data_IF_189116238742
#
_entry.id   IF_189116238742
#
_cell.length_a   1.000
_cell.length_b   1.000
_cell.length_c   1.000
_cell.angle_alpha   90.00
_cell.angle_beta   90.00
_cell.angle_gamma   90.00
#
_symmetry.space_group_name_H-M   'P 1'
#
loop_
_entity.id
_entity.type
_entity.pdbx_description
1 polymer ?
#
# COMPACT_ATOMS: atom_id res chain seq x y z
N UNK A 1 5.27 -46.83 15.31
CA UNK A 1 5.35 -46.77 13.76
C UNK A 1 5.56 -45.67 13.21
N UNK A 2 6.68 -45.20 12.50
CA UNK A 2 7.10 -44.46 11.64
C UNK A 2 7.33 -44.89 10.27
N UNK A 3 6.25 -44.52 9.63
CA UNK A 3 6.37 -45.32 7.94
C UNK A 3 6.89 -44.30 6.93
N UNK A 4 8.29 -44.31 6.65
CA UNK A 4 8.88 -43.41 5.79
C UNK A 4 8.86 -43.53 3.95
N UNK A 5 7.86 -42.81 3.31
CA UNK A 5 7.66 -43.43 2.09
C UNK A 5 8.50 -42.18 1.06
N UNK A 6 9.32 -43.14 0.48
CA UNK A 6 10.33 -42.47 -0.42
C UNK A 6 9.37 -43.15 -2.04
N UNK A 7 9.43 -42.03 -2.76
CA UNK A 7 9.21 -42.28 -4.19
C UNK A 7 9.99 -41.12 -5.33
N UNK A 8 11.25 -41.90 -5.77
CA UNK A 8 11.91 -41.28 -7.03
C UNK A 8 11.29 -41.64 -8.12
N UNK A 9 11.78 -40.94 -9.10
CA UNK A 9 11.61 -41.14 -10.58
C UNK A 9 12.03 -40.08 -11.29
N UNK A 10 13.21 -39.88 -11.47
CA UNK A 10 13.63 -40.97 -12.78
C UNK A 10 13.54 -39.78 -14.30
N UNK A 11 14.67 -39.30 -14.70
CA UNK A 11 15.05 -38.83 -16.23
C UNK A 11 14.25 -37.44 -17.05
N UNK A 12 15.52 -36.90 -17.71
CA UNK A 12 16.29 -37.20 -18.60
C UNK A 12 17.63 -36.32 -19.03
N UNK A 13 18.75 -36.76 -18.98
CA UNK A 13 20.07 -36.33 -19.76
C UNK A 13 19.42 -35.12 -20.72
N UNK A 14 20.50 -34.64 -21.57
CA UNK A 14 21.87 -33.70 -21.40
C UNK A 14 21.81 -33.21 -23.49
N UNK A 15 22.85 -32.69 -23.58
CA UNK A 15 23.50 -31.23 -24.21
C UNK A 15 23.72 -31.30 -25.88
N UNK A 16 23.67 -30.40 -25.75
CA UNK A 16 24.49 -29.51 -27.44
C UNK A 16 25.33 -30.37 -28.20
N UNK A 17 25.66 -30.00 -29.80
CA UNK A 17 26.03 -29.04 -30.22
C UNK A 17 25.64 -28.04 -31.39
N UNK A 18 26.46 -26.88 -31.69
CA UNK A 18 25.94 -26.25 -33.46
C UNK A 18 26.09 -27.35 -34.40
N UNK A 19 26.13 -26.06 -35.51
CA UNK A 19 27.00 -26.34 -37.16
C UNK A 19 26.41 -25.33 -38.12
N UNK A 20 26.87 -23.90 -38.37
CA UNK A 20 26.30 -23.02 -39.66
C UNK A 20 27.11 -24.16 -40.76
N UNK A 21 26.47 -23.94 -41.99
CA UNK A 21 27.21 -22.77 -42.60
C UNK A 21 26.40 -21.33 -43.47
N UNK A 22 27.44 -20.32 -43.79
CA UNK A 22 26.36 -19.31 -44.50
C UNK A 22 26.42 -19.65 -46.19
N UNK A 23 25.75 -19.03 -46.83
CA UNK A 23 25.48 -18.95 -48.64
C UNK A 23 25.36 -17.50 -48.75
N UNK A 24 25.50 -16.32 -49.66
CA UNK A 24 25.67 -15.00 -49.47
C UNK A 24 25.32 -15.62 -51.04
N UNK A 25 24.04 -14.43 -51.62
CA UNK A 25 24.10 -14.18 -53.11
C UNK A 25 22.73 -13.20 -52.57
N UNK A 26 23.32 -11.55 -52.84
CA UNK A 26 22.90 -10.54 -52.55
C UNK A 26 22.23 -10.42 -54.41
N UNK A 27 21.98 -9.23 -54.80
CA UNK A 27 20.86 -8.45 -54.55
C UNK A 27 19.94 -8.06 -55.31
N UNK A 28 18.38 -7.81 -54.80
CA UNK A 28 17.55 -7.06 -55.76
C UNK A 28 16.55 -6.26 -54.76
N UNK A 29 16.59 -4.91 -55.01
CA UNK A 29 15.37 -4.05 -55.05
C UNK A 29 14.20 -3.84 -53.85
N UNK A 30 14.59 -2.56 -52.79
CA UNK A 30 13.14 -2.38 -52.19
C UNK A 30 12.40 -2.21 -53.17
N UNK A 31 11.11 -1.72 -52.24
CA UNK A 31 10.47 -0.78 -51.70
C UNK A 31 9.64 -0.85 -50.48
N UNK A 32 9.80 0.38 -49.78
CA UNK A 32 9.48 1.18 -48.91
C UNK A 32 8.07 0.51 -48.59
N UNK A 33 8.21 -0.26 -47.32
CA UNK A 33 7.05 -0.29 -46.54
C UNK A 33 7.32 0.12 -44.80
N UNK A 34 6.44 1.25 -44.54
CA UNK A 34 6.44 1.64 -43.52
C UNK A 34 6.18 0.89 -42.54
N UNK A 35 6.71 1.63 -41.13
CA UNK A 35 6.63 1.14 -40.17
C UNK A 35 5.17 0.79 -39.56
N UNK A 36 4.48 -0.50 -39.31
CA UNK A 36 3.44 -0.35 -38.78
C UNK A 36 3.59 -0.18 -37.65
N UNK A 37 2.78 0.56 -36.75
CA UNK A 37 2.47 1.12 -35.40
C UNK A 37 2.43 -0.65 -34.32
N UNK A 38 3.26 -0.94 -33.64
CA UNK A 38 3.45 -2.08 -33.17
C UNK A 38 2.11 -1.55 -31.99
N UNK A 39 1.23 -1.92 -31.81
CA UNK A 39 0.41 -1.81 -30.74
C UNK A 39 0.65 -2.42 -29.81
N UNK A 40 1.33 -1.34 -28.81
CA UNK A 40 2.07 -1.24 -27.34
C UNK A 40 0.45 -1.94 -26.83
N UNK A 41 1.22 -3.66 -26.15
CA UNK A 41 -0.39 -4.51 -25.39
C UNK A 41 -0.17 -4.02 -24.04
N UNK A 42 -0.91 -3.03 -23.65
CA UNK A 42 -1.38 -2.68 -22.39
C UNK A 42 -0.48 -2.91 -21.70
N UNK A 43 0.73 -2.44 -20.93
CA UNK A 43 1.54 -2.91 -19.46
C UNK A 43 0.22 -2.75 -18.55
N UNK A 44 -0.39 -3.44 -17.56
CA UNK A 44 -0.78 -4.02 -16.65
C UNK A 44 -0.54 -2.90 -15.72
N UNK A 45 -0.98 -1.98 -14.78
CA UNK A 45 -0.57 -1.37 -14.19
C UNK A 45 -0.15 -2.18 -12.87
N UNK A 46 1.28 -1.50 -12.32
CA UNK A 46 1.89 -2.48 -11.76
C UNK A 46 1.73 -2.55 -10.22
N UNK A 47 0.75 -2.91 -10.05
CA UNK A 47 -0.01 -3.14 -8.50
C UNK A 47 0.95 -3.29 -7.52
N UNK A 48 2.71 -3.54 -7.94
CA UNK A 48 3.79 -3.28 -6.52
C UNK A 48 3.69 -1.74 -6.29
N UNK A 49 3.43 -0.86 -6.81
CA UNK A 49 3.47 0.35 -5.97
C UNK A 49 2.50 1.38 -5.27
N UNK A 50 1.34 0.26 -5.19
CA UNK A 50 0.40 0.10 -4.21
C UNK A 50 -0.09 -0.70 -3.00
N UNK A 51 1.43 -1.33 -2.87
CA UNK A 51 1.29 -1.88 -1.38
C UNK A 51 2.68 -1.90 -0.57
N UNK A 52 3.18 -0.44 -0.70
CA UNK A 52 4.55 -0.34 0.09
C UNK A 52 4.62 0.71 1.00
N UNK A 53 3.31 1.20 1.69
CA UNK A 53 3.84 2.07 2.43
C UNK A 53 1.78 2.45 3.39
N UNK A 54 2.38 2.73 4.68
CA UNK A 54 0.98 3.74 5.37
C UNK A 54 0.32 4.78 4.17
N UNK A 55 -1.08 4.73 4.37
CA UNK A 55 -1.68 5.82 3.38
C UNK A 55 -2.97 5.52 3.77
N UNK A 56 -3.63 6.81 3.80
CA UNK A 56 -5.28 7.31 3.68
C UNK A 56 -5.71 6.31 2.26
N UNK A 57 -6.54 5.65 2.38
CA UNK A 57 -7.24 5.29 0.74
C UNK A 57 -8.25 5.95 0.19
N UNK A 58 -9.46 6.07 1.18
CA UNK A 58 -10.10 7.11 0.41
C UNK A 58 -11.26 7.96 1.79
N UNK A 59 -11.77 8.71 1.76
CA UNK A 59 -12.69 9.43 2.08
C UNK A 59 -14.47 9.63 1.29
N UNK A 60 -15.48 9.41 2.49
CA UNK A 60 -16.89 9.01 1.22
C UNK A 60 -17.77 9.73 3.00
N UNK A 61 -18.73 11.02 2.50
CA UNK A 61 -20.36 11.00 3.32
C UNK A 61 -20.62 9.91 3.44
N UNK A 62 -21.50 9.88 4.35
CA UNK A 62 -22.59 9.07 4.77
C UNK A 62 -23.27 9.40 5.82
N UNK A 63 -24.30 8.85 6.14
CA UNK A 63 -25.45 9.17 7.36
C UNK A 63 -25.07 8.08 8.38
N UNK A 64 -24.80 8.93 9.63
CA UNK A 64 -24.51 8.07 10.80
C UNK A 64 -25.62 8.16 11.95
N UNK A 65 -26.54 7.54 11.98
CA UNK A 65 -27.93 7.87 12.98
C UNK A 65 -28.60 8.94 12.27
N UNK A 66 -28.58 8.77 11.31
CA UNK A 66 -29.26 10.44 10.38
C UNK A 66 -28.82 11.76 10.69
N UNK A 67 -27.12 11.69 11.01
CA UNK A 67 -26.27 12.84 10.96
C UNK A 67 -25.18 12.52 10.20
N UNK A 68 -24.66 13.53 9.42
CA UNK A 68 -24.05 13.51 8.63
C UNK A 68 -22.58 13.28 9.13
N UNK A 69 -21.87 12.31 8.58
CA UNK A 69 -19.99 11.37 8.96
C UNK A 69 -19.49 11.39 8.00
N UNK A 70 -18.23 11.28 8.17
CA UNK A 70 -17.19 11.05 7.27
C UNK A 70 -16.68 9.49 7.52
N UNK A 71 -16.71 8.51 6.10
CA UNK A 71 -16.23 7.27 6.42
C UNK A 71 -14.60 7.10 6.04
N UNK A 72 -13.44 7.46 6.85
CA UNK A 72 -12.04 7.24 6.36
C UNK A 72 -11.76 5.70 6.35
N UNK A 73 -11.29 5.22 4.95
CA UNK A 73 -10.57 3.83 4.66
C UNK A 73 -9.06 3.97 4.86
N UNK A 74 -8.10 3.48 5.45
CA UNK A 74 -6.99 3.76 5.58
C UNK A 74 -5.93 1.94 5.51
N UNK A 75 -4.63 1.90 5.40
CA UNK A 75 -4.03 1.01 5.35
C UNK A 75 -2.56 1.12 6.28
N UNK A 76 -2.29 0.61 7.00
CA UNK A 76 -0.79 0.64 7.80
C UNK A 76 -0.03 0.11 6.79
N UNK A 77 1.35 -0.18 6.61
CA UNK A 77 2.15 -0.81 5.70
C UNK A 77 2.52 -2.17 6.98
N UNK A 78 1.68 -3.76 6.29
CA UNK A 78 1.72 -4.71 7.18
C UNK A 78 0.71 -4.70 7.22
N UNK A 79 -0.31 -4.24 7.25
CA UNK A 79 -1.56 -4.29 7.57
C UNK A 79 -2.81 -4.35 6.72
N UNK A 80 -4.26 -5.25 6.74
CA UNK A 80 -5.00 -4.54 6.05
C UNK A 80 -5.52 -3.89 6.31
N UNK A 81 -6.55 -3.63 4.96
CA UNK A 81 -7.10 -1.71 4.87
C UNK A 81 -8.14 -1.82 6.38
N UNK A 82 -8.45 -0.76 7.04
CA UNK A 82 -9.63 -0.52 7.74
C UNK A 82 -10.14 0.83 7.63
N UNK A 83 -11.04 0.82 8.57
CA UNK A 83 -12.25 2.22 8.55
C UNK A 83 -12.38 2.86 9.59
N UNK A 84 -12.25 3.74 9.73
CA UNK A 84 -12.66 4.85 11.22
C UNK A 84 -13.97 5.33 10.18
N UNK A 85 -14.68 5.95 11.47
CA UNK A 85 -15.70 6.60 11.27
C UNK A 85 -15.47 8.06 12.48
N UNK A 86 -16.35 9.15 11.71
CA UNK A 86 -16.24 10.46 11.94
C UNK A 86 -17.29 11.07 12.31
N UNK A 87 -18.09 11.59 13.29
CA UNK A 87 -19.14 12.47 13.14
C UNK A 87 -19.27 13.68 12.72
N UNK A 88 -18.24 14.43 11.71
CA UNK A 88 -18.75 14.80 11.20
C UNK A 88 -18.79 15.09 9.45
N UNK A 89 -19.30 15.45 8.34
CA UNK A 89 -18.99 15.76 7.05
C UNK A 89 -17.75 15.73 6.68
N UNK A 90 -17.01 15.01 5.58
CA UNK A 90 -16.05 14.84 4.92
C UNK A 90 -15.51 16.11 4.99
N UNK A 91 -16.24 17.28 3.95
CA UNK A 91 -15.25 18.55 3.96
C UNK A 91 -14.77 19.21 5.18
N UNK A 92 -15.04 18.54 6.77
CA UNK A 92 -14.93 18.92 7.70
C UNK A 92 -13.33 18.53 8.41
N UNK A 93 -13.56 17.43 7.51
CA UNK A 93 -12.46 16.28 8.59
C UNK A 93 -11.58 16.28 7.63
N UNK A 94 -9.83 16.41 8.41
CA UNK A 94 -8.51 16.44 7.89
C UNK A 94 -8.42 14.54 8.16
N UNK A 95 -8.00 14.14 7.41
CA UNK A 95 -7.11 12.62 7.24
C UNK A 95 -5.97 12.73 6.67
N UNK A 96 -4.81 12.23 7.34
CA UNK A 96 -3.35 12.02 6.86
C UNK A 96 -2.48 10.96 8.03
N UNK A 97 -1.75 10.08 7.00
CA UNK A 97 -0.30 9.16 8.22
C UNK A 97 0.70 10.40 8.14
N UNK A 98 0.64 10.68 9.49
CA UNK A 98 1.90 11.86 9.71
C UNK A 98 3.13 11.06 10.63
N UNK A 99 4.03 11.42 10.15
CA UNK A 99 4.98 11.36 11.40
C UNK A 99 5.68 11.43 12.71
N UNK A 100 6.20 10.99 13.34
CA UNK A 100 6.90 11.84 15.04
C UNK A 100 6.79 13.15 14.49
N UNK A 101 8.00 13.97 13.80
CA UNK A 101 7.96 15.01 12.72
C UNK A 101 6.93 15.85 12.88
N UNK A 102 5.98 15.25 12.05
CA UNK A 102 4.86 16.54 11.68
C UNK A 102 3.96 16.16 13.01
N UNK A 103 3.84 15.40 13.40
CA UNK A 103 3.01 15.37 14.61
C UNK A 103 3.43 16.22 15.43
N UNK A 104 4.93 16.95 16.00
CA UNK A 104 5.40 17.47 16.69
C UNK A 104 5.68 18.58 16.52
N UNK A 105 5.32 19.07 15.32
CA UNK A 105 5.51 20.72 14.34
C UNK A 105 3.55 21.28 14.48
N UNK A 106 2.57 19.53 14.83
CA UNK A 106 1.08 20.19 15.33
C UNK A 106 1.53 20.54 16.95
N UNK A 107 2.56 20.44 17.41
CA UNK A 107 2.02 20.23 18.96
C UNK A 107 1.24 18.81 19.58
N UNK A 108 1.60 18.04 18.77
CA UNK A 108 0.41 16.78 19.21
C UNK A 108 1.25 15.49 19.35
N UNK A 109 2.44 15.37 19.59
CA UNK A 109 3.63 14.50 19.89
C UNK A 109 3.08 14.65 21.46
N UNK A 110 3.08 15.48 21.69
CA UNK A 110 3.50 15.50 23.56
C UNK A 110 2.57 15.44 24.15
N UNK A 111 1.52 15.35 23.65
CA UNK A 111 0.33 15.61 24.20
C UNK A 111 -0.37 13.33 24.25
N UNK A 112 0.60 12.53 23.29
CA UNK A 112 0.12 11.50 23.20
C UNK A 112 1.19 10.83 24.04
N UNK A 113 0.43 9.98 25.35
CA UNK A 113 1.35 8.76 26.47
C UNK A 113 2.23 8.14 26.05
N UNK A 114 3.01 7.64 26.78
CA UNK A 114 4.03 6.32 26.45
C UNK A 114 3.95 5.90 25.89
N UNK A 115 2.99 5.09 26.01
CA UNK A 115 1.95 3.91 25.40
C UNK A 115 2.28 4.29 23.55
N UNK A 116 1.06 5.62 23.50
CA UNK A 116 1.28 5.62 22.35
C UNK A 116 2.31 6.18 21.08
N UNK A 117 3.14 6.49 22.33
CA UNK A 117 4.21 7.23 21.56
C UNK A 117 5.34 6.00 20.83
N UNK A 118 5.41 5.16 21.98
CA UNK A 118 6.12 3.63 21.78
C UNK A 118 5.14 2.85 20.74
N UNK A 119 3.92 2.54 20.09
CA UNK A 119 3.45 2.16 19.50
C UNK A 119 3.60 2.66 17.63
N UNK A 120 3.44 4.36 17.72
CA UNK A 120 3.59 5.06 16.69
C UNK A 120 5.14 4.60 16.17
N UNK A 121 6.39 4.87 17.31
CA UNK A 121 7.42 4.75 16.97
C UNK A 121 7.72 2.92 16.25
N UNK A 122 6.79 1.91 16.52
CA UNK A 122 7.07 0.91 16.24
C UNK A 122 6.06 0.67 14.93
N UNK A 123 5.64 1.38 14.57
CA UNK A 123 4.85 1.31 12.56
C UNK A 123 6.22 1.54 11.78
N UNK A 124 5.78 0.71 11.05
CA UNK A 124 6.84 0.50 9.91
C UNK A 124 6.78 1.93 9.13
N UNK A 125 7.65 2.69 8.63
CA UNK A 125 7.48 4.01 7.89
C UNK A 125 7.23 5.00 9.27
N UNK A 126 6.72 4.33 10.48
CA UNK A 126 6.99 5.76 11.40
C UNK A 126 5.68 6.86 11.08
N UNK A 127 4.57 6.25 10.32
CA UNK A 127 3.43 7.23 9.98
C UNK A 127 2.30 6.28 10.92
N UNK A 128 1.59 7.24 11.66
CA UNK A 128 0.17 7.40 12.30
C UNK A 128 -0.81 8.05 11.74
N UNK A 129 -2.05 7.24 11.72
CA UNK A 129 -3.12 8.37 10.89
C UNK A 129 -3.74 9.20 12.28
N UNK A 130 -3.64 9.84 11.50
CA UNK A 130 -4.20 11.65 12.19
C UNK A 130 -5.25 11.91 11.92
N UNK A 131 -6.41 12.24 12.55
CA UNK A 131 -7.56 12.96 11.96
C UNK A 131 -8.23 13.49 12.79
N UNK A 132 -8.28 14.99 11.98
CA UNK A 132 -8.87 16.38 12.67
C UNK A 132 -10.08 16.74 12.02
N UNK A 133 -11.51 17.18 13.04
CA UNK A 133 -12.58 17.88 12.61
C UNK A 133 -12.50 19.10 13.09
N UNK A 134 -13.61 19.68 12.99
CA UNK A 134 -13.97 20.95 13.71
C UNK A 134 -13.45 21.44 14.87
N UNK A 135 -13.97 20.47 16.23
CA UNK A 135 -13.58 20.66 17.69
C UNK A 135 -12.66 19.95 18.15
N UNK A 136 -12.24 18.88 17.15
CA UNK A 136 -11.30 17.49 17.90
C UNK A 136 -10.31 17.14 17.31
N UNK A 137 -9.55 16.17 17.70
CA UNK A 137 -8.02 15.62 17.01
C UNK A 137 -7.91 14.18 17.21
N UNK A 138 -7.59 13.52 16.78
CA UNK A 138 -7.30 12.32 17.24
C UNK A 138 -5.94 11.43 16.30
N UNK A 139 -5.27 10.61 16.99
CA UNK A 139 -4.59 9.41 16.47
C UNK A 139 -4.63 8.33 16.70
N UNK A 140 -4.26 7.65 15.87
CA UNK A 140 -4.61 6.39 15.70
C UNK A 140 -3.58 4.86 15.89
N UNK A 141 -2.93 5.11 16.77
CA UNK A 141 -1.79 3.95 16.42
C UNK A 141 -2.63 2.62 16.97
N UNK A 142 -1.63 1.30 16.33
CA UNK A 142 -1.49 0.34 16.36
C UNK A 142 -1.33 0.00 17.91
N UNK A 143 -1.71 -0.92 18.60
CA UNK A 143 -1.88 -1.42 20.04
C UNK A 143 -1.24 -2.94 20.03
N UNK A 144 -1.27 -3.36 21.02
CA UNK A 144 -0.54 -5.00 20.97
C UNK A 144 -1.65 -5.95 20.33
N UNK A 145 -3.47 -5.59 20.51
CA UNK A 145 -3.79 -6.49 19.84
C UNK A 145 -4.00 -6.15 18.26
N UNK A 146 -3.36 -5.46 17.86
CA UNK A 146 -2.86 -5.35 16.17
C UNK A 146 -3.80 -4.49 15.47
N UNK A 147 -4.79 -4.00 16.49
CA UNK A 147 -6.06 -3.09 16.03
C UNK A 147 -5.58 -1.57 16.15
N UNK A 148 -5.97 -0.39 15.45
CA UNK A 148 -5.88 0.99 16.33
C UNK A 148 -6.87 1.13 17.00
N UNK A 149 -6.54 1.99 17.88
CA UNK A 149 -7.30 2.73 18.51
C UNK A 149 -7.30 3.97 19.03
N UNK A 150 -7.82 4.80 19.24
CA UNK A 150 -8.03 6.04 19.85
C UNK A 150 -7.49 7.00 20.51
N UNK A 151 -6.41 8.04 20.12
CA UNK A 151 -5.68 8.60 21.42
C UNK A 151 -6.17 10.62 20.96
N UNK A 152 -7.05 11.10 21.64
CA UNK A 152 -7.40 12.29 21.62
C UNK A 152 -6.37 13.24 22.15
N UNK A 153 -6.23 14.32 20.45
CA UNK A 153 -5.07 15.37 20.56
C UNK A 153 -5.87 16.83 20.68
N UNK A 154 -7.02 17.15 20.84
CA UNK A 154 -7.38 18.42 20.74
C UNK A 154 -6.84 19.00 21.88
N UNK A 155 -6.82 20.58 21.71
CA UNK A 155 -6.45 21.66 22.54
C UNK A 155 -6.97 21.64 23.42
#
# INVERSE_FOLDING_TARGET
MLVMSCLALAGCSQPAPATKPAESASPTVAPLVGPMPVAAKPTPPTASAAQAGSRVLAKKDFALRGKPACKVSYRYAGHAADTLFWEEPCAAVTAKMMTKPELAELGKWDRLDESARTFVAALPGGKVLYVEGSFSASVYPIGTTGSAYEVSVAD
#
